data_IF_271867395848
#
_entry.id   IF_271867395848
#
_cell.length_a   1.000
_cell.length_b   1.000
_cell.length_c   1.000
_cell.angle_alpha   90.00
_cell.angle_beta   90.00
_cell.angle_gamma   90.00
#
_symmetry.space_group_name_H-M   'P 1'
#
loop_
_entity.id
_entity.type
_entity.pdbx_description
1 polymer ?
#
# COMPACT_ATOMS: atom_id res chain seq x y z
N UNK A 1 9.03 -12.88 -28.78
CA UNK A 1 8.62 -11.23 -28.39
C UNK A 1 6.82 -10.89 -28.11
N UNK A 2 5.94 -11.87 -28.88
CA UNK A 2 4.46 -11.60 -28.47
C UNK A 2 4.64 -12.49 -27.09
N UNK A 3 5.35 -13.09 -27.10
CA UNK A 3 5.13 -14.09 -26.17
C UNK A 3 5.58 -13.68 -25.08
N UNK A 4 6.57 -12.83 -24.80
CA UNK A 4 7.36 -11.88 -23.81
C UNK A 4 6.54 -10.93 -23.19
N UNK A 5 5.48 -10.27 -24.49
CA UNK A 5 4.48 -9.17 -23.87
C UNK A 5 3.55 -9.58 -22.95
N UNK A 6 2.99 -10.45 -23.35
CA UNK A 6 1.86 -11.58 -22.98
C UNK A 6 1.90 -11.82 -21.29
N UNK A 7 3.44 -12.02 -21.00
CA UNK A 7 4.10 -12.76 -20.03
C UNK A 7 4.04 -11.48 -19.19
N UNK A 8 4.96 -10.42 -19.64
CA UNK A 8 4.75 -9.19 -19.15
C UNK A 8 3.60 -8.42 -18.25
N UNK A 9 2.46 -8.77 -19.65
CA UNK A 9 1.23 -8.60 -18.81
C UNK A 9 0.31 -8.95 -18.08
N UNK A 10 0.67 -10.65 -18.20
CA UNK A 10 0.02 -11.36 -16.98
C UNK A 10 0.95 -10.87 -15.59
N UNK A 11 2.33 -10.77 -15.34
CA UNK A 11 2.78 -10.38 -14.41
C UNK A 11 2.13 -8.99 -13.65
N UNK A 12 2.29 -7.68 -14.59
CA UNK A 12 1.60 -6.69 -13.86
C UNK A 12 0.02 -7.02 -13.45
N UNK A 13 -0.52 -7.41 -14.17
CA UNK A 13 -1.83 -7.57 -13.63
C UNK A 13 -2.17 -8.51 -12.37
N UNK A 14 -1.49 -9.46 -12.55
CA UNK A 14 -0.92 -10.32 -10.94
C UNK A 14 -0.25 -8.96 -9.94
N UNK A 15 0.40 -8.54 -9.83
CA UNK A 15 1.14 -7.09 -9.04
C UNK A 15 0.17 -6.06 -9.04
N UNK A 16 -0.80 -5.48 -9.78
CA UNK A 16 -2.01 -4.79 -9.25
C UNK A 16 -2.83 -5.18 -9.03
N UNK A 17 -3.63 -6.31 -8.79
CA UNK A 17 -4.20 -7.29 -7.68
C UNK A 17 -4.03 -7.18 -6.92
N UNK A 18 -2.62 -7.81 -5.96
CA UNK A 18 -1.89 -7.61 -5.36
C UNK A 18 -1.99 -6.13 -4.52
N UNK A 19 -1.67 -4.99 -5.53
CA UNK A 19 -1.55 -4.16 -4.86
C UNK A 19 -2.94 -3.43 -4.85
N UNK A 20 -4.09 -3.38 -5.17
CA UNK A 20 -5.29 -3.00 -5.18
C UNK A 20 -5.91 -2.96 -3.49
N UNK A 21 -5.62 -4.17 -3.21
CA UNK A 21 -6.08 -3.70 -1.44
C UNK A 21 -5.03 -2.76 -0.16
N UNK A 22 -4.28 -2.77 -0.51
CA UNK A 22 -3.33 -1.96 -0.10
C UNK A 22 -3.31 -0.50 -0.40
N UNK A 23 -3.36 -0.37 -2.18
CA UNK A 23 -3.62 0.58 -2.24
C UNK A 23 -4.87 1.43 -1.74
N UNK A 24 -5.56 0.98 -1.72
CA UNK A 24 -7.17 1.31 -1.03
C UNK A 24 -6.97 1.97 0.40
N UNK A 25 -5.77 1.54 1.59
CA UNK A 25 -5.36 1.33 2.57
C UNK A 25 -4.72 2.23 2.76
N UNK A 26 -3.54 2.86 1.86
CA UNK A 26 -2.69 3.23 2.11
C UNK A 26 -1.97 4.53 0.98
N UNK A 27 -2.89 4.24 -0.16
CA UNK A 27 -2.72 5.00 -1.18
C UNK A 27 -3.28 6.46 -0.36
N UNK A 28 -3.38 7.39 -1.93
CA UNK A 28 -4.17 9.23 -1.50
C UNK A 28 -5.37 8.59 -1.07
N UNK A 29 -5.93 8.96 -0.29
CA UNK A 29 -7.55 8.87 0.07
C UNK A 29 -7.82 7.62 0.76
N UNK A 30 -6.69 7.19 1.43
CA UNK A 30 -6.40 5.36 1.79
C UNK A 30 -7.55 5.57 3.09
N UNK A 31 -7.73 4.78 3.77
CA UNK A 31 -8.72 4.55 5.25
C UNK A 31 -7.52 4.41 6.28
N UNK A 32 -6.32 4.49 6.00
CA UNK A 32 -5.08 3.99 7.07
C UNK A 32 -5.23 4.96 8.52
N UNK A 33 -4.76 6.45 8.39
CA UNK A 33 -5.10 7.13 9.24
C UNK A 33 -6.63 7.41 9.51
N UNK A 34 -7.87 7.01 9.09
CA UNK A 34 -8.96 7.04 9.74
C UNK A 34 -9.17 5.93 10.81
N UNK A 35 -8.91 4.73 10.50
CA UNK A 35 -9.06 3.46 10.85
C UNK A 35 -7.67 3.37 12.51
N UNK A 36 -6.64 4.11 11.94
CA UNK A 36 -5.71 4.53 13.23
C UNK A 36 -5.96 5.33 14.52
N UNK A 37 -6.92 6.40 13.75
CA UNK A 37 -7.69 7.50 14.91
C UNK A 37 -8.59 6.80 15.61
N UNK A 38 -9.24 5.83 15.01
CA UNK A 38 -10.62 4.84 15.79
C UNK A 38 -10.71 4.12 16.50
N UNK A 39 -8.93 3.31 16.18
CA UNK A 39 -8.43 2.88 17.20
C UNK A 39 -8.15 3.50 18.29
N UNK A 40 -7.27 4.27 18.53
CA UNK A 40 -6.55 5.30 19.48
C UNK A 40 -7.83 6.15 20.75
N UNK A 41 -9.26 6.43 19.82
CA UNK A 41 -10.20 7.29 20.23
C UNK A 41 -10.66 5.68 21.40
N UNK A 42 -11.37 5.00 20.46
CA UNK A 42 -11.59 3.30 21.37
C UNK A 42 -10.92 3.16 22.96
N UNK A 43 -9.58 3.00 22.13
CA UNK A 43 -8.41 2.59 23.18
C UNK A 43 -8.81 3.55 24.89
N UNK A 44 -8.39 5.26 24.33
CA UNK A 44 -8.49 6.08 25.20
C UNK A 44 -10.11 6.05 25.34
N UNK A 45 -11.39 5.35 25.51
CA UNK A 45 -12.37 5.69 26.13
C UNK A 45 -12.37 4.56 26.74
N UNK A 46 -11.84 3.24 26.72
CA UNK A 46 -11.52 2.33 27.56
C UNK A 46 -11.15 2.90 28.73
N UNK A 47 -9.98 3.01 29.01
CA UNK A 47 -9.12 3.57 29.61
C UNK A 47 -9.74 5.07 30.54
N UNK A 48 -10.69 5.41 29.82
CA UNK A 48 -11.29 6.90 30.57
C UNK A 48 -12.49 5.90 31.65
N UNK A 49 -13.24 5.17 31.05
CA UNK A 49 -14.23 4.42 31.42
C UNK A 49 -14.04 3.60 32.68
N UNK A 50 -12.64 3.14 32.62
CA UNK A 50 -12.25 1.84 34.00
C UNK A 50 -11.54 2.95 34.98
N UNK A 51 -11.12 4.44 34.54
CA UNK A 51 -10.41 4.90 35.66
C UNK A 51 -11.51 4.98 37.15
N UNK A 52 -11.11 5.13 37.93
CA UNK A 52 -11.51 5.81 38.93
C UNK A 52 -11.69 6.95 39.65
N UNK A 53 -10.65 7.76 38.86
CA UNK A 53 -10.46 9.30 39.16
C UNK A 53 -10.59 9.61 37.39
N UNK A 54 -10.61 11.28 37.47
CA UNK A 54 -10.64 12.16 36.44
C UNK A 54 -9.49 11.89 35.57
N UNK A 55 -8.75 11.65 34.20
CA UNK A 55 -7.34 11.17 33.86
C UNK A 55 -7.61 12.78 32.68
N UNK A 56 -6.23 12.79 32.89
CA UNK A 56 -6.33 14.32 31.78
C UNK A 56 -6.19 13.48 30.40
N UNK A 57 -5.79 14.52 29.12
CA UNK A 57 -6.42 14.04 27.82
C UNK A 57 -4.65 13.65 27.62
N UNK A 58 -3.72 13.93 27.69
CA UNK A 58 -2.35 13.70 27.85
C UNK A 58 -1.98 12.53 28.35
N UNK A 59 -2.53 11.67 28.91
CA UNK A 59 -2.21 10.44 29.93
C UNK A 59 -2.75 9.63 29.37
N UNK A 60 -4.01 10.03 28.58
CA UNK A 60 -5.11 8.98 27.88
C UNK A 60 -4.16 8.62 26.66
N UNK A 61 -3.52 9.86 25.89
CA UNK A 61 -2.86 9.62 24.97
C UNK A 61 -1.64 9.19 24.70
N UNK A 62 -0.73 8.74 25.86
CA UNK A 62 0.46 8.21 26.77
C UNK A 62 -0.15 7.01 26.28
N UNK A 63 -1.34 6.43 27.19
CA UNK A 63 -1.55 4.92 27.75
C UNK A 63 -2.05 4.21 26.21
N UNK A 64 -2.84 5.36 25.25
CA UNK A 64 -3.20 4.47 23.92
C UNK A 64 -2.23 4.30 23.10
N UNK A 65 -0.92 5.25 23.17
CA UNK A 65 0.53 4.78 22.53
C UNK A 65 0.95 3.77 22.94
N UNK A 66 0.86 3.20 24.21
CA UNK A 66 1.75 2.40 24.80
C UNK A 66 0.63 0.86 24.84
N UNK A 67 -0.61 0.90 24.64
CA UNK A 67 -1.89 -0.01 24.09
C UNK A 67 -1.16 -0.77 23.15
N UNK A 68 -1.16 -2.46 23.77
CA UNK A 68 -0.72 -3.50 22.47
C UNK A 68 -1.32 -3.51 21.50
N UNK A 69 -2.67 -3.32 21.36
CA UNK A 69 -3.48 -3.28 20.43
C UNK A 69 -3.26 -1.85 19.06
N UNK A 70 -2.79 -0.91 19.81
CA UNK A 70 -2.50 0.15 18.96
C UNK A 70 -0.68 -0.49 18.00
N UNK A 71 0.00 -0.45 19.61
CA UNK A 71 1.45 -1.43 18.61
C UNK A 71 1.19 -2.16 17.62
N UNK A 72 0.36 -3.25 17.83
CA UNK A 72 0.58 -4.40 16.89
C UNK A 72 -0.33 -3.77 15.51
N UNK A 73 -1.17 -2.71 15.60
CA UNK A 73 -1.80 -2.02 14.24
C UNK A 73 -0.80 -1.25 13.30
N UNK A 74 -0.14 -0.97 14.25
CA UNK A 74 0.89 0.52 13.87
C UNK A 74 2.29 -0.81 13.18
N UNK A 75 2.45 -1.97 14.02
CA UNK A 75 3.99 -2.80 13.42
C UNK A 75 3.48 -3.53 12.24
N UNK A 76 1.97 -3.78 12.19
CA UNK A 76 1.27 -4.96 10.91
C UNK A 76 1.40 -3.91 9.77
N UNK A 77 1.38 -2.24 10.09
CA UNK A 77 0.49 -1.78 8.86
C UNK A 77 2.17 -1.30 8.82
N UNK A 78 3.35 -1.38 9.20
CA UNK A 78 4.95 -1.22 8.81
C UNK A 78 5.05 -2.74 7.62
N UNK A 79 4.72 -3.57 7.76
CA UNK A 79 4.77 -4.62 6.87
C UNK A 79 4.32 -4.60 5.73
N UNK A 80 3.04 -4.22 5.85
CA UNK A 80 1.46 -3.67 4.82
C UNK A 80 2.23 -2.33 3.89
N UNK A 81 2.94 -1.75 4.73
CA UNK A 81 3.25 -0.47 3.70
C UNK A 81 4.83 -1.14 3.05
N UNK A 82 5.38 -1.51 3.82
CA UNK A 82 6.95 -2.13 3.24
C UNK A 82 6.23 -3.19 1.69
N UNK A 83 5.69 -4.34 1.82
CA UNK A 83 4.61 -4.73 0.89
C UNK A 83 4.40 -4.27 -0.28
N UNK A 84 3.47 -2.65 0.21
CA UNK A 84 3.19 -1.70 -0.47
C UNK A 84 4.00 -1.00 -1.70
N UNK A 85 4.92 -0.87 -0.95
CA UNK A 85 6.63 0.24 -1.58
C UNK A 85 6.70 -1.10 -2.87
N UNK A 86 7.04 -2.41 -2.38
CA UNK A 86 7.18 -3.16 -3.50
C UNK A 86 6.93 -3.71 -4.50
N UNK A 87 5.62 -3.51 -4.10
CA UNK A 87 4.87 -3.14 -5.48
C UNK A 87 4.45 -2.70 -5.97
N UNK A 88 4.57 -1.44 -5.92
CA UNK A 88 4.78 -0.22 -6.51
C UNK A 88 5.52 -0.10 -7.48
N UNK A 89 7.07 -0.50 -6.91
CA UNK A 89 7.82 -0.37 -7.42
C UNK A 89 8.19 -1.61 -8.94
N UNK A 90 7.76 -2.64 -8.54
CA UNK A 90 7.59 -4.02 -9.22
C UNK A 90 6.59 -3.47 -10.42
N UNK A 91 5.54 -2.90 -10.43
CA UNK A 91 4.06 -2.23 -11.40
C UNK A 91 4.88 -1.30 -12.25
N UNK A 92 5.93 -0.37 -11.67
CA UNK A 92 6.39 0.51 -12.46
C UNK A 92 7.99 0.04 -13.31
N UNK A 93 8.52 -1.12 -12.91
CA UNK A 93 9.49 -1.44 -13.77
C UNK A 93 8.73 -2.27 -14.89
N UNK A 94 7.61 -3.18 -14.89
CA UNK A 94 6.63 -3.66 -15.32
C UNK A 94 6.31 -3.27 -16.40
N UNK A 95 5.78 -2.25 -16.33
CA UNK A 95 4.92 -0.75 -17.06
C UNK A 95 6.22 -0.50 -17.89
N UNK A 96 7.70 0.05 -17.52
CA UNK A 96 8.59 0.45 -18.15
C UNK A 96 9.18 -0.32 -19.31
N UNK A 97 8.99 -1.42 -18.88
CA UNK A 97 9.45 -2.93 -19.78
C UNK A 97 8.19 -3.33 -20.60
N UNK A 98 7.18 -3.04 -20.70
CA UNK A 98 6.22 -2.98 -21.82
C UNK A 98 6.20 -1.85 -22.31
N UNK A 99 6.70 -0.34 -22.10
CA UNK A 99 6.67 0.86 -23.01
C UNK A 99 7.64 0.42 -23.74
N UNK A 100 8.82 0.07 -23.18
CA UNK A 100 9.62 -0.40 -24.03
C UNK A 100 10.09 -1.01 -25.25
N UNK A 101 9.26 -2.71 -24.74
CA UNK A 101 8.89 -3.33 -25.90
C UNK A 101 8.04 -2.90 -26.86
N UNK A 102 7.06 -1.88 -26.75
CA UNK A 102 6.04 -1.54 -27.61
C UNK A 102 6.75 -0.22 -28.53
N UNK A 103 7.50 0.29 -27.84
CA UNK A 103 8.40 1.49 -28.87
C UNK A 103 9.28 0.52 -29.67
N UNK A 104 10.17 -0.57 -29.11
CA UNK A 104 10.55 -1.48 -30.13
C UNK A 104 10.03 -2.37 -31.38
N UNK A 105 8.72 -2.36 -30.93
CA UNK A 105 8.24 -3.53 -31.96
C UNK A 105 7.37 -2.36 -32.81
N UNK A 106 7.47 -1.38 -32.55
CA UNK A 106 7.18 0.15 -33.75
C UNK A 106 8.42 0.59 -34.55
N UNK A 107 9.44 0.81 -33.67
CA UNK A 107 10.65 0.58 -34.59
C UNK A 107 10.91 -0.30 -35.96
N UNK A 108 10.94 -1.54 -35.18
CA UNK A 108 11.56 -3.06 -36.17
C UNK A 108 9.87 -2.34 -37.10
N UNK A 109 8.80 -2.26 -36.83
CA UNK A 109 7.93 -2.30 -37.96
C UNK A 109 8.18 -1.18 -38.92
N UNK A 110 8.63 0.04 -38.70
CA UNK A 110 8.84 1.19 -39.23
C UNK A 110 10.17 0.93 -40.32
N UNK A 111 10.94 -0.11 -39.49
CA UNK A 111 12.26 -0.64 -40.81
C UNK A 111 12.10 -1.44 -41.68
N UNK A 112 10.95 -2.15 -41.27
CA UNK A 112 10.39 -3.30 -42.19
C UNK A 112 10.22 -2.60 -43.62
N UNK A 113 9.51 -1.09 -43.45
CA UNK A 113 8.48 -1.07 -44.19
C UNK A 113 9.38 0.08 -45.24
N UNK A 114 10.94 0.27 -44.71
CA UNK A 114 11.77 0.99 -45.71
C UNK A 114 12.58 0.45 -46.35
N UNK A 115 12.68 -0.96 -46.33
CA UNK A 115 13.28 -2.03 -47.27
C UNK A 115 12.67 -2.80 -47.99
#
# INVERSE_FOLDING_TARGET
>A
MTDDYEALLTSLESVLHQRAPLYARYGPGGTFDHSRKALLAAIKNEYRNGAATRVSESSLDDMGHADERYIKFVEGAIDERTRYALLDADAQVLEFKMQYLKAKTYENAQLARMQ
#
